data_IF_091590141870
#
_entry.id   IF_091590141870
#
_cell.length_a   1.000
_cell.length_b   1.000
_cell.length_c   1.000
_cell.angle_alpha   90.00
_cell.angle_beta   90.00
_cell.angle_gamma   90.00
#
_symmetry.space_group_name_H-M   'P 1'
#
loop_
_entity.id
_entity.type
_entity.pdbx_description
1 polymer ?
#
# COMPACT_ATOMS: atom_id res chain seq x y z
N UNK A 1 18.35 3.43 9.22
CA UNK A 1 16.89 3.41 8.92
C UNK A 1 17.46 4.38 7.02
N UNK A 2 16.49 2.90 6.43
CA UNK A 2 16.86 3.34 5.28
C UNK A 2 15.39 3.74 4.63
N UNK A 3 14.43 3.32 5.33
CA UNK A 3 12.89 3.81 4.23
C UNK A 3 12.54 5.23 5.48
N UNK A 4 11.69 5.05 6.27
CA UNK A 4 11.33 6.13 6.95
C UNK A 4 12.11 6.94 7.65
N UNK A 5 13.39 7.15 7.30
CA UNK A 5 13.96 8.73 8.06
C UNK A 5 13.42 9.99 7.74
N UNK A 6 13.64 10.81 8.70
CA UNK A 6 13.11 12.32 8.60
C UNK A 6 13.36 12.81 7.10
N UNK A 7 14.89 12.78 6.58
CA UNK A 7 15.22 12.64 5.79
C UNK A 7 14.33 12.32 3.84
N UNK A 8 13.77 10.95 4.18
CA UNK A 8 13.01 10.33 3.41
C UNK A 8 11.69 10.48 3.12
N UNK A 9 11.31 10.65 4.10
CA UNK A 9 9.53 11.15 4.79
C UNK A 9 9.80 12.63 4.21
N UNK A 10 10.55 13.31 4.27
CA UNK A 10 10.46 14.58 3.72
C UNK A 10 10.89 14.94 1.54
N UNK A 11 11.50 13.80 1.14
CA UNK A 11 11.80 13.59 -0.26
C UNK A 11 10.30 13.19 -0.94
N UNK A 12 9.77 12.61 -0.42
CA UNK A 12 8.01 12.06 -0.50
C UNK A 12 7.64 13.50 -0.77
N UNK A 13 7.53 14.70 -0.16
CA UNK A 13 7.00 15.79 -0.29
C UNK A 13 6.27 16.50 -1.48
N UNK A 14 7.05 16.19 -2.56
CA UNK A 14 6.45 16.36 -3.89
C UNK A 14 5.44 15.71 -4.48
N UNK A 15 5.27 14.25 -4.29
CA UNK A 15 4.30 13.68 -4.27
C UNK A 15 2.87 13.90 -2.97
N UNK A 16 3.23 14.30 -2.12
CA UNK A 16 2.09 14.66 -1.16
C UNK A 16 1.31 16.37 -1.73
N UNK A 17 2.26 17.27 -2.35
CA UNK A 17 1.76 18.04 -3.03
C UNK A 17 1.10 18.04 -3.78
N UNK A 18 1.29 17.19 -5.25
CA UNK A 18 0.81 17.03 -6.27
C UNK A 18 -0.23 16.09 -5.86
N UNK A 19 -0.84 15.21 -5.08
CA UNK A 19 -1.95 14.32 -4.84
C UNK A 19 -3.02 15.50 -4.29
N UNK A 20 -2.13 16.61 -3.24
CA UNK A 20 -3.43 17.67 -2.97
C UNK A 20 -3.56 18.35 -3.77
N UNK A 21 -2.69 18.42 -4.60
CA UNK A 21 -3.35 19.73 -5.70
C UNK A 21 -4.48 18.96 -6.39
N UNK A 22 -4.78 17.23 -7.06
CA UNK A 22 -5.48 16.86 -7.67
C UNK A 22 -6.93 16.67 -6.45
N UNK A 23 -6.45 16.65 -5.17
CA UNK A 23 -7.66 16.80 -4.28
C UNK A 23 -8.56 18.28 -4.80
N UNK A 24 -7.71 18.90 -4.48
CA UNK A 24 -7.77 20.40 -4.27
C UNK A 24 -9.24 20.56 -5.64
N UNK A 25 -8.03 20.19 -6.88
CA UNK A 25 -8.88 20.42 -8.41
C UNK A 25 -9.77 19.50 -8.28
N UNK A 26 -10.37 18.52 -7.90
CA UNK A 26 -11.10 17.43 -7.61
C UNK A 26 -12.47 17.84 -6.70
N UNK A 27 -12.42 18.84 -5.65
CA UNK A 27 -13.12 19.27 -5.23
C UNK A 27 -13.59 20.34 -6.04
N UNK A 28 -12.88 21.41 -6.35
CA UNK A 28 -13.30 22.35 -7.56
C UNK A 28 -13.95 22.01 -8.36
N UNK A 29 -14.06 21.03 -9.09
CA UNK A 29 -14.58 20.76 -10.00
C UNK A 29 -16.13 20.12 -9.80
N UNK A 30 -16.18 20.03 -8.54
CA UNK A 30 -17.40 19.07 -8.19
C UNK A 30 -18.57 20.80 -7.26
N UNK A 31 -18.00 21.79 -7.08
CA UNK A 31 -18.50 23.14 -6.58
C UNK A 31 -20.47 23.12 -7.07
N UNK A 32 -21.23 23.10 -6.32
CA UNK A 32 -22.64 23.14 -6.04
C UNK A 32 -23.02 21.97 -6.02
N UNK A 33 -22.41 20.65 -6.08
CA UNK A 33 -22.80 18.92 -6.11
C UNK A 33 -22.60 18.70 -4.35
N UNK A 34 -23.37 17.80 -3.86
CA UNK A 34 -23.06 17.22 -2.42
C UNK A 34 -21.90 16.37 -3.01
N UNK A 35 -20.59 16.13 -1.86
CA UNK A 35 -19.53 15.62 -2.83
C UNK A 35 -19.36 14.60 -0.96
N UNK A 36 -18.70 13.19 -1.56
CA UNK A 36 -18.55 12.26 -0.77
C UNK A 36 -17.09 12.09 -0.32
N UNK A 37 -16.81 13.58 1.01
CA UNK A 37 -15.37 14.02 1.16
C UNK A 37 -14.21 12.41 1.81
N UNK A 38 -15.05 12.08 2.62
CA UNK A 38 -14.09 10.25 3.13
C UNK A 38 -13.53 9.76 2.14
N UNK A 39 -14.56 9.68 0.46
CA UNK A 39 -13.78 8.82 -0.43
C UNK A 39 -13.00 9.50 -0.90
N UNK A 40 -13.31 11.01 -1.37
CA UNK A 40 -11.82 11.92 -2.11
C UNK A 40 -10.89 12.05 -1.17
N UNK A 41 -11.04 11.49 0.27
CA UNK A 41 -9.54 11.77 1.24
C UNK A 41 -8.78 10.30 1.05
N UNK A 42 -9.59 8.93 1.15
CA UNK A 42 -9.32 7.73 0.67
C UNK A 42 -8.69 7.71 -0.39
N UNK A 43 -8.98 7.89 -1.74
CA UNK A 43 -8.13 8.27 -2.70
C UNK A 43 -7.09 9.26 -2.54
N UNK A 44 -7.32 10.32 -1.99
CA UNK A 44 -5.89 10.88 -1.91
C UNK A 44 -5.02 10.63 -1.12
N UNK A 45 -5.30 9.57 0.46
CA UNK A 45 -3.94 9.19 1.01
C UNK A 45 -3.68 7.90 0.38
N UNK A 46 -4.96 6.88 -0.26
CA UNK A 46 -4.07 5.73 -1.61
C UNK A 46 -3.29 6.39 -2.60
N UNK A 47 -3.30 7.34 -2.93
CA UNK A 47 -2.86 8.00 -3.99
C UNK A 47 -1.21 8.12 -3.37
N UNK A 48 -1.29 8.74 -2.61
CA UNK A 48 0.16 9.63 -1.98
C UNK A 48 0.36 7.55 -1.32
N UNK A 49 0.27 7.12 -0.35
CA UNK A 49 1.16 5.66 -0.19
C UNK A 49 1.38 5.28 -1.36
N UNK A 50 0.11 4.79 -2.02
CA UNK A 50 0.66 4.40 -3.25
C UNK A 50 2.24 4.65 -4.53
N UNK A 51 2.29 5.66 -4.76
CA UNK A 51 3.70 6.82 -5.45
C UNK A 51 4.26 6.58 -4.39
N UNK A 52 4.42 6.40 -3.18
CA UNK A 52 5.61 6.18 -1.74
C UNK A 52 6.29 5.38 -2.16
N UNK A 53 5.26 3.61 -1.93
CA UNK A 53 5.92 2.43 -1.96
C UNK A 53 6.25 1.94 -3.41
N UNK A 54 5.17 2.36 -4.68
CA UNK A 54 5.04 1.86 -5.74
C UNK A 54 5.86 2.31 -7.19
N UNK A 55 6.00 3.75 -6.56
CA UNK A 55 6.18 4.51 -7.87
C UNK A 55 4.92 4.88 -8.17
N UNK A 56 4.53 5.53 -9.61
CA UNK A 56 3.90 6.00 -10.60
C UNK A 56 3.48 4.53 -11.21
N UNK A 57 3.71 3.67 -11.14
CA UNK A 57 4.13 2.09 -11.92
C UNK A 57 2.84 1.93 -11.35
N UNK A 58 1.54 1.66 -11.32
CA UNK A 58 0.29 1.03 -10.87
C UNK A 58 -0.85 1.06 -12.27
N UNK A 59 -0.80 0.57 -13.23
CA UNK A 59 -2.24 1.05 -14.44
C UNK A 59 -3.02 -0.17 -13.73
N UNK A 60 -3.46 -0.91 -12.63
CA UNK A 60 -4.22 -1.46 -12.30
C UNK A 60 -4.79 -0.62 -10.56
N UNK A 61 -4.24 0.52 -10.32
CA UNK A 61 -3.92 1.03 -9.22
C UNK A 61 -5.75 0.64 -8.16
N UNK A 62 -6.80 1.32 -9.17
CA UNK A 62 -8.11 0.86 -8.62
C UNK A 62 -8.43 -0.71 -7.60
N UNK A 63 -7.71 -1.76 -9.12
CA UNK A 63 -7.86 -2.97 -8.62
C UNK A 63 -7.16 -3.26 -6.98
N UNK A 64 -5.47 -2.60 -6.74
CA UNK A 64 -5.28 -3.05 -5.71
C UNK A 64 -5.76 -2.31 -4.45
N UNK A 65 -6.69 -0.87 -4.70
CA UNK A 65 -7.40 -0.93 -3.45
C UNK A 65 -8.08 -1.26 -3.23
N UNK A 66 -9.29 -1.76 -4.26
CA UNK A 66 -10.42 -2.53 -3.73
C UNK A 66 -10.08 -3.99 -3.09
N UNK A 67 -8.76 -4.57 -3.61
CA UNK A 67 -8.81 -5.96 -3.21
C UNK A 67 -7.74 -5.41 -1.37
N UNK A 68 -7.45 -3.81 -1.33
CA UNK A 68 -6.73 -3.82 0.37
C UNK A 68 -8.41 -3.75 0.93
N UNK A 69 -9.21 -2.90 0.24
CA UNK A 69 -10.64 -2.44 1.13
C UNK A 69 -11.46 -4.09 1.37
N UNK A 70 -11.49 -4.83 0.33
CA UNK A 70 -11.83 -6.21 1.20
C UNK A 70 -11.10 -6.67 2.15
N UNK A 71 -9.46 -6.81 2.23
CA UNK A 71 -8.63 -7.84 3.34
C UNK A 71 -8.92 -7.32 4.35
N UNK A 72 -9.09 -5.82 4.33
CA UNK A 72 -8.84 -4.96 5.33
C UNK A 72 -10.67 -5.68 6.09
N UNK A 73 -11.42 -5.17 5.12
CA UNK A 73 -12.84 -5.77 5.76
C UNK A 73 -13.12 -6.94 6.58
N UNK A 74 -12.37 -8.02 5.56
CA UNK A 74 -12.01 -9.44 6.03
C UNK A 74 -11.21 -9.61 7.46
N UNK A 75 -9.91 -8.97 7.68
CA UNK A 75 -9.33 -8.85 8.83
C UNK A 75 -9.81 -8.32 9.83
N UNK A 76 -10.73 -7.17 9.35
CA UNK A 76 -11.87 -6.87 10.52
C UNK A 76 -12.71 -7.42 11.44
N UNK A 77 -13.24 -8.85 10.05
CA UNK A 77 -14.35 -9.73 10.85
C UNK A 77 -13.78 -10.42 12.17
N UNK A 78 -14.71 -10.92 12.65
CA UNK A 78 -14.23 -11.75 13.66
C UNK A 78 -14.08 -13.15 13.98
N UNK A 79 -12.94 -13.96 14.15
CA UNK A 79 -12.87 -15.31 13.72
C UNK A 79 -12.85 -15.54 15.25
N UNK A 80 -13.88 -16.85 15.62
CA UNK A 80 -14.20 -17.18 17.19
C UNK A 80 -12.94 -18.60 17.20
N UNK A 81 -11.82 -18.94 15.96
CA UNK A 81 -10.87 -19.47 16.40
C UNK A 81 -9.46 -18.37 17.07
N UNK A 82 -10.29 -17.37 16.89
CA UNK A 82 -9.12 -16.16 17.56
C UNK A 82 -8.98 -16.30 19.18
N UNK A 83 -10.48 -16.20 19.47
CA UNK A 83 -11.09 -16.25 20.94
C UNK A 83 -10.80 -17.49 21.46
N UNK A 84 -11.25 -18.73 20.69
CA UNK A 84 -11.19 -20.30 21.16
C UNK A 84 -10.11 -21.08 20.87
N UNK A 85 -8.62 -20.76 21.32
CA UNK A 85 -7.93 -21.33 20.38
C UNK A 85 -7.53 -23.35 20.41
N UNK A 86 -8.26 -23.54 21.77
CA UNK A 86 -8.14 -24.62 21.74
C UNK A 86 -9.35 -25.52 21.31
N UNK A 87 -10.38 -25.13 20.48
CA UNK A 87 -11.28 -25.89 19.14
C UNK A 87 -10.87 -25.93 18.34
N UNK A 88 -9.72 -26.80 17.99
CA UNK A 88 -9.27 -27.02 16.78
C UNK A 88 -9.98 -27.10 15.71
N UNK A 89 -11.05 -27.48 15.50
CA UNK A 89 -12.72 -27.67 14.79
C UNK A 89 -13.23 -25.93 14.04
N UNK A 90 -12.95 -25.07 15.02
CA UNK A 90 -13.69 -24.08 14.62
C UNK A 90 -12.34 -22.99 13.55
N UNK A 91 -10.60 -23.94 13.74
CA UNK A 91 -10.18 -23.33 12.46
C UNK A 91 -10.25 -24.23 11.32
N UNK A 92 -10.77 -24.94 11.04
CA UNK A 92 -11.32 -25.78 9.99
C UNK A 92 -12.57 -24.80 9.52
N UNK A 93 -13.56 -24.77 10.00
CA UNK A 93 -14.73 -24.13 9.95
C UNK A 93 -15.17 -22.89 9.86
N UNK A 94 -13.89 -22.16 9.55
CA UNK A 94 -14.23 -20.36 9.47
C UNK A 94 -13.70 -20.50 7.87
N UNK A 95 -14.91 -19.96 7.39
CA UNK A 95 -15.27 -19.86 5.82
C UNK A 95 -14.49 -18.40 5.59
N UNK A 96 -13.98 -17.77 6.79
CA UNK A 96 -12.91 -16.42 6.28
C UNK A 96 -11.47 -16.51 6.07
N UNK A 97 -10.65 -18.14 6.82
CA UNK A 97 -9.77 -18.53 6.11
C UNK A 97 -9.42 -18.93 4.36
N UNK A 98 -10.55 -19.19 3.88
CA UNK A 98 -10.45 -19.53 2.26
C UNK A 98 -10.43 -18.59 1.44
N UNK A 99 -11.51 -17.32 2.15
CA UNK A 99 -11.34 -16.06 1.49
C UNK A 99 -10.22 -15.08 1.73
N UNK A 100 -9.91 -15.15 2.59
CA UNK A 100 -8.62 -14.78 2.87
C UNK A 100 -7.00 -15.17 1.79
N UNK A 101 -7.03 -16.34 2.19
CA UNK A 101 -6.36 -17.32 1.33
C UNK A 101 -6.37 -16.85 -0.30
N UNK A 102 -7.43 -17.11 -0.79
CA UNK A 102 -7.90 -16.74 -2.03
C UNK A 102 -7.48 -15.71 -2.42
N UNK A 103 -7.56 -14.27 -1.80
CA UNK A 103 -7.25 -13.00 -1.78
C UNK A 103 -5.80 -12.94 -1.50
N UNK A 104 -5.28 -13.77 -0.84
CA UNK A 104 -3.62 -14.04 -0.39
C UNK A 104 -2.57 -13.71 -2.08
N UNK A 105 -3.37 -14.91 -2.76
CA UNK A 105 -3.27 -15.45 -3.86
C UNK A 105 -3.52 -14.46 -5.09
N UNK A 106 -4.50 -13.46 -5.07
CA UNK A 106 -4.53 -12.28 -6.46
C UNK A 106 -3.52 -11.37 -5.64
N UNK A 107 -3.83 -11.05 -4.23
CA UNK A 107 -2.82 -9.70 -3.60
C UNK A 107 -1.15 -10.61 -4.42
N UNK A 108 -0.85 -11.52 -3.93
CA UNK A 108 0.61 -12.14 -4.03
C UNK A 108 1.29 -12.04 -6.22
N UNK A 109 -0.15 -11.94 -6.58
CA UNK A 109 0.23 -11.85 -8.08
C UNK A 109 0.33 -10.35 -8.67
N UNK A 110 -0.71 -9.62 -7.61
CA UNK A 110 -0.61 -7.94 -8.31
C UNK A 110 0.55 -7.71 -7.66
N UNK A 111 1.41 -8.29 -6.48
CA UNK A 111 2.61 -7.84 -6.10
C UNK A 111 3.84 -8.34 -6.41
N UNK A 112 4.05 -9.60 -7.15
CA UNK A 112 4.85 -10.02 -7.91
C UNK A 112 5.03 -9.38 -9.48
N UNK A 113 4.02 -8.59 -10.37
CA UNK A 113 3.99 -7.58 -11.52
C UNK A 113 4.56 -6.67 -10.80
N UNK A 114 4.21 -5.74 -9.97
CA UNK A 114 5.49 -4.82 -8.76
C UNK A 114 6.74 -5.17 -9.29
N UNK A 115 6.75 -5.88 -8.39
CA UNK A 115 8.02 -6.21 -8.40
C UNK A 115 9.22 -6.55 -9.37
N UNK A 116 8.57 -7.36 -10.33
CA UNK A 116 9.20 -8.03 -11.65
C UNK A 116 9.38 -6.73 -12.77
N UNK A 117 8.33 -5.78 -12.59
CA UNK A 117 8.56 -4.25 -13.32
C UNK A 117 9.72 -3.67 -13.10
N UNK A 118 9.66 -3.74 -11.53
CA UNK A 118 10.90 -2.83 -11.05
C UNK A 118 12.43 -3.70 -11.17
N UNK A 119 11.95 -4.60 -11.52
CA UNK A 119 13.25 -5.53 -11.25
C UNK A 119 13.83 -5.36 -13.58
N UNK A 120 12.93 -5.54 -13.91
CA UNK A 120 12.98 -5.24 -15.56
C UNK A 120 13.23 -3.78 -15.67
N UNK A 121 12.89 -2.61 -15.05
CA UNK A 121 13.25 -1.76 -15.18
C UNK A 121 14.67 -1.58 -14.73
N UNK A 122 15.21 -2.07 -13.33
CA UNK A 122 16.46 -1.71 -13.09
C UNK A 122 17.37 -2.57 -14.36
N UNK A 123 17.42 -4.00 -14.54
CA UNK A 123 18.50 -4.15 -15.80
C UNK A 123 18.28 -3.76 -16.80
N UNK A 124 17.14 -2.60 -17.59
CA UNK A 124 17.03 -1.89 -19.00
C UNK A 124 17.73 -0.55 -18.59
N UNK A 125 18.77 -0.27 -17.33
CA UNK A 125 19.26 0.88 -16.94
C UNK A 125 18.93 2.01 -16.79
N UNK A 126 17.58 2.03 -17.02
CA UNK A 126 16.74 3.14 -16.56
C UNK A 126 16.22 3.71 -15.44
N UNK A 127 17.52 4.48 -14.88
CA UNK A 127 17.04 5.08 -14.04
C UNK A 127 15.86 6.12 -13.55
N UNK A 128 15.16 6.28 -12.39
CA UNK A 128 14.03 6.62 -12.36
C UNK A 128 14.59 8.26 -11.59
N UNK A 129 13.43 9.25 -11.97
CA UNK A 129 13.74 10.25 -10.77
C UNK A 129 12.83 10.37 -9.63
N UNK A 130 13.08 9.28 -8.79
CA UNK A 130 12.26 8.80 -7.67
C UNK A 130 12.76 9.40 -6.64
N UNK A 131 12.00 9.74 -5.73
CA UNK A 131 12.33 10.30 -4.49
C UNK A 131 13.26 9.75 -3.44
N UNK A 132 13.59 8.67 -3.25
CA UNK A 132 14.68 8.02 -2.40
C UNK A 132 15.76 7.87 -3.17
N UNK A 133 16.49 9.09 -4.04
CA UNK A 133 17.61 9.13 -5.20
C UNK A 133 17.39 8.13 -5.95
N UNK A 134 16.42 8.51 -6.55
CA UNK A 134 15.83 7.60 -7.82
C UNK A 134 15.18 6.56 -8.04
N UNK A 135 14.76 6.60 -7.23
CA UNK A 135 14.03 5.58 -6.90
C UNK A 135 12.69 5.35 -6.00
N UNK A 136 11.62 4.65 -5.66
CA UNK A 136 10.53 4.31 -4.37
C UNK A 136 11.15 3.22 -3.64
N UNK A 137 10.36 2.73 -2.82
CA UNK A 137 10.60 2.03 -1.58
C UNK A 137 10.83 0.54 -2.20
N UNK A 138 10.40 0.23 -2.90
CA UNK A 138 10.77 -1.19 -3.58
C UNK A 138 11.90 -1.08 -4.68
N UNK A 139 12.17 0.06 -4.67
CA UNK A 139 13.17 -0.15 -5.51
C UNK A 139 14.45 -0.24 -4.30
N UNK A 140 14.40 0.75 -3.23
CA UNK A 140 15.25 0.67 -2.02
C UNK A 140 15.33 -0.59 -1.28
N UNK A 141 14.40 -1.57 -1.25
CA UNK A 141 14.12 -3.11 -1.01
C UNK A 141 14.64 -3.98 -1.79
N UNK A 142 14.46 -4.03 -2.84
CA UNK A 142 15.28 -4.74 -4.04
C UNK A 142 16.86 -4.30 -4.35
N UNK A 143 17.33 -3.50 -3.82
CA UNK A 143 18.82 -2.47 -3.72
C UNK A 143 19.64 -3.80 -2.50
N UNK A 144 18.64 -3.19 -1.35
CA UNK A 144 18.77 -3.71 0.00
C UNK A 144 19.43 -5.78 -0.15
N UNK A 145 17.94 -6.10 -0.91
CA UNK A 145 18.30 -7.73 -1.06
C UNK A 145 19.73 -8.12 -1.95
N UNK A 146 19.66 -7.00 -2.94
CA UNK A 146 21.10 -7.50 -3.74
C UNK A 146 22.52 -6.89 -2.69
N UNK A 147 22.52 -6.29 -1.77
CA UNK A 147 23.63 -5.83 -1.72
C UNK A 147 23.82 -6.89 -0.20
N UNK A 148 23.10 -7.56 0.40
CA UNK A 148 23.20 -8.73 1.45
C UNK A 148 23.85 -8.17 2.33
N UNK A 149 23.46 -7.03 2.65
CA UNK A 149 23.78 -6.33 4.26
C UNK A 149 23.39 -6.23 5.42
N UNK A 150 21.66 -7.08 5.03
CA UNK A 150 21.12 -7.66 6.03
C UNK A 150 20.83 -8.87 6.55
N UNK A 151 21.50 -8.65 8.40
CA UNK A 151 21.45 -10.15 8.69
C UNK A 151 20.84 -11.35 8.52
N UNK A 152 19.36 -10.99 7.60
CA UNK A 152 18.31 -11.60 7.34
C UNK A 152 18.05 -11.46 6.19
N UNK A 153 18.17 -12.75 5.20
CA UNK A 153 18.27 -12.99 4.34
C UNK A 153 16.45 -12.23 3.56
N UNK A 154 16.75 -11.15 2.90
CA UNK A 154 15.65 -10.38 2.70
C UNK A 154 14.97 -11.27 0.77
N UNK A 155 13.84 -12.32 1.10
CA UNK A 155 13.04 -12.94 0.15
C UNK A 155 12.59 -11.95 -0.71
N UNK A 156 11.38 -12.29 -1.66
CA UNK A 156 10.64 -11.14 -2.38
C UNK A 156 9.21 -10.79 -1.64
N UNK A 157 9.66 -12.71 -1.07
CA UNK A 157 7.58 -12.53 -0.16
C UNK A 157 7.84 -11.37 1.07
N UNK A 158 9.42 -11.40 1.50
CA UNK A 158 9.23 -10.38 2.32
C UNK A 158 9.30 -8.90 2.12
N UNK A 159 9.46 -8.86 0.63
CA UNK A 159 9.65 -6.94 0.20
C UNK A 159 7.88 -7.32 0.16
N UNK A 160 7.55 -8.27 -0.81
CA UNK A 160 5.82 -8.24 -1.05
C UNK A 160 4.86 -7.75 0.13
N UNK A 161 5.48 -8.49 1.39
CA UNK A 161 5.07 -8.43 2.63
C UNK A 161 4.82 -6.48 2.93
N UNK A 162 6.29 -6.28 3.10
CA UNK A 162 6.61 -4.99 3.78
C UNK A 162 5.54 -3.66 3.02
N UNK A 163 5.44 -3.93 1.68
CA UNK A 163 5.12 -2.79 0.37
C UNK A 163 3.52 -3.38 0.66
N UNK A 164 2.88 -4.46 0.82
CA UNK A 164 1.30 -4.60 1.12
C UNK A 164 1.31 -3.92 2.57
N UNK A 165 2.03 -3.83 3.59
CA UNK A 165 1.69 -3.11 4.98
C UNK A 165 2.28 -1.91 4.86
N UNK A 166 2.54 -1.47 4.23
CA UNK A 166 3.07 0.17 4.21
C UNK A 166 1.70 0.74 3.41
N UNK A 167 1.20 0.05 2.48
CA UNK A 167 0.25 0.29 1.79
C UNK A 167 -1.31 0.65 2.28
N UNK A 168 -1.62 -0.80 2.74
CA UNK A 168 -2.62 -1.04 3.43
C UNK A 168 -3.08 -0.48 4.71
N UNK A 169 -1.84 0.15 5.55
CA UNK A 169 -1.91 0.41 6.91
C UNK A 169 -1.69 1.74 6.86
N UNK A 170 -0.61 2.67 5.78
CA UNK A 170 -0.82 3.91 5.81
C UNK A 170 -2.33 4.78 4.92
N UNK A 171 -2.55 3.85 4.30
CA UNK A 171 -4.35 4.20 3.05
C UNK A 171 -5.38 4.55 4.88
N UNK A 172 -5.47 3.49 5.14
CA UNK A 172 -6.90 3.15 5.58
C UNK A 172 -6.63 3.74 6.95
N UNK A 173 -5.83 3.83 7.63
CA UNK A 173 -5.34 4.95 8.94
C UNK A 173 -5.13 6.35 9.00
N UNK A 174 -4.82 6.47 7.74
CA UNK A 174 -4.12 7.83 7.63
C UNK A 174 -5.37 8.18 7.35
N UNK A 175 -6.50 8.19 5.73
CA UNK A 175 -7.83 8.87 5.52
C UNK A 175 -8.76 8.94 6.83
N UNK A 176 -8.74 7.54 7.57
CA UNK A 176 -9.66 7.45 8.80
C UNK A 176 -9.40 8.43 9.59
N UNK A 177 -8.53 9.27 9.71
CA UNK A 177 -7.79 10.63 10.82
C UNK A 177 -8.19 11.57 10.28
N UNK A 178 -7.80 11.90 8.98
CA UNK A 178 -7.86 12.79 8.47
C UNK A 178 -9.87 13.19 8.07
N UNK A 179 -10.35 12.16 7.74
CA UNK A 179 -12.13 12.25 8.15
C UNK A 179 -12.36 12.76 9.57
N UNK A 180 -11.55 12.36 10.44
CA UNK A 180 -12.04 12.45 11.90
C UNK A 180 -11.87 14.26 11.87
N UNK A 181 -10.59 14.64 11.22
CA UNK A 181 -10.58 15.72 11.90
C UNK A 181 -10.69 17.05 11.08
N UNK A 182 -11.81 16.39 9.97
CA UNK A 182 -12.42 17.22 9.07
C UNK A 182 -13.95 17.46 9.42
N UNK A 183 -14.13 16.52 10.32
CA UNK A 183 -15.68 16.31 10.94
C UNK A 183 -15.51 17.19 12.78
N UNK A 184 -14.49 16.85 13.34
CA UNK A 184 -14.56 17.93 14.40
C UNK A 184 -14.49 19.79 14.04
#
# INVERSE_FOLDING_TARGET
MELLSNKNVRSFSSIRLDEASRLIKSIQSSCGEPINVSEKIFSFTSSVTSRAAFGEVIRDKDTLIMFIQKTVALARGFDLADFYPSLKFLQYVSWNKYKLLKMHHQLDSILDVIINQHKDKHATGKRDNGELGGGDIVDVLLRLQKSGELDVPTTNDNIKAIIFDMFSGGTETSSTSLDWAMTE
#
